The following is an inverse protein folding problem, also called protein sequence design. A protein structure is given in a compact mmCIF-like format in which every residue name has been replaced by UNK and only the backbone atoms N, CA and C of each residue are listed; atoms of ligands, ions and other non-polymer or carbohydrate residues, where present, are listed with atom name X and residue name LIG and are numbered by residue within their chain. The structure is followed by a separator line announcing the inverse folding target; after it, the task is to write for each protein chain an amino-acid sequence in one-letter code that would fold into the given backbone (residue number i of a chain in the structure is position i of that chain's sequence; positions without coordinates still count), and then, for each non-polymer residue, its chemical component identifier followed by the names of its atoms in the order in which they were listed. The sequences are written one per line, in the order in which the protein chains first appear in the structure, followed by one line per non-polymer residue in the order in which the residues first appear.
data_IF_976461789923
#
_entry.id   IF_976461789923
#
_cell.length_a   1.000
_cell.length_b   1.000
_cell.length_c   1.000
_cell.angle_alpha   90.00
_cell.angle_beta   90.00
_cell.angle_gamma   90.00
#
_symmetry.space_group_name_H-M   'P 1'
#
loop_
_entity.id
_entity.type
_entity.pdbx_description
1 polymer ?
#
# COMPACT_ATOMS: atom_id res chain seq x y z
N UNK A 1 25.69 20.52 15.27
CA UNK A 1 24.39 19.78 15.56
C UNK A 1 24.04 19.19 14.03
N UNK A 2 23.96 18.22 13.51
CA UNK A 2 23.60 17.28 12.61
C UNK A 2 22.28 17.65 12.16
N UNK A 3 21.82 18.36 11.03
CA UNK A 3 20.31 18.59 10.62
C UNK A 3 19.80 18.21 9.24
N UNK A 4 18.53 17.84 8.45
CA UNK A 4 18.27 17.51 7.28
C UNK A 4 19.16 18.67 6.57
N UNK A 5 19.61 17.73 5.55
CA UNK A 5 20.68 18.64 4.35
C UNK A 5 21.71 19.01 4.76
N UNK A 6 22.46 18.83 6.09
CA UNK A 6 23.52 19.40 6.12
C UNK A 6 24.58 18.22 5.34
N UNK A 7 26.38 18.63 5.78
CA UNK A 7 27.02 18.27 4.56
C UNK A 7 27.24 16.66 5.17
N UNK A 8 27.21 16.27 6.47
CA UNK A 8 27.52 15.28 7.49
C UNK A 8 26.09 14.30 6.87
N UNK A 9 24.61 14.84 7.31
CA UNK A 9 23.90 14.02 6.77
C UNK A 9 23.63 13.71 5.60
N UNK A 10 24.10 14.17 4.92
CA UNK A 10 24.23 14.12 3.04
C UNK A 10 25.27 12.92 2.72
N UNK A 11 26.43 12.73 3.66
CA UNK A 11 27.34 11.98 3.70
C UNK A 11 26.82 10.55 4.20
N UNK A 12 26.19 10.60 5.15
CA UNK A 12 25.46 9.55 5.51
C UNK A 12 24.09 9.21 5.05
N UNK A 13 23.26 9.72 4.69
CA UNK A 13 22.31 9.74 3.63
C UNK A 13 23.02 8.78 2.41
N UNK A 14 23.85 9.22 1.68
CA UNK A 14 24.65 8.67 0.74
C UNK A 14 25.19 7.29 1.09
N UNK A 15 25.63 6.88 2.16
CA UNK A 15 26.00 5.53 2.81
C UNK A 15 25.00 4.62 2.87
N UNK A 16 23.86 5.08 3.59
CA UNK A 16 22.66 4.62 3.49
C UNK A 16 21.72 4.44 2.07
N UNK A 17 22.00 4.73 0.97
CA UNK A 17 21.21 4.58 0.07
C UNK A 17 21.86 3.54 -1.11
N UNK A 18 23.29 3.48 -0.59
CA UNK A 18 24.28 2.60 -1.58
C UNK A 18 23.07 0.89 -1.01
N UNK A 19 22.33 1.19 0.01
CA UNK A 19 21.67 -0.34 0.28
C UNK A 19 20.75 -0.48 -0.54
N UNK A 20 19.83 1.07 -0.90
CA UNK A 20 19.08 0.62 -1.88
C UNK A 20 19.33 -0.15 -3.11
N UNK A 21 20.50 -0.03 -3.52
CA UNK A 21 21.01 -0.40 -5.00
C UNK A 21 20.67 -1.99 -5.42
N UNK A 22 21.10 -2.63 -3.51
CA UNK A 22 21.36 -4.04 -3.81
C UNK A 22 20.19 -4.92 -3.30
N UNK A 23 18.76 -3.92 -2.73
CA UNK A 23 17.74 -4.84 -2.11
C UNK A 23 16.48 -4.00 -2.67
N UNK A 24 16.08 -2.68 -3.71
CA UNK A 24 15.40 -2.50 -4.03
C UNK A 24 15.54 -2.47 -5.36
N UNK A 25 14.39 -3.28 -6.27
CA UNK A 25 14.66 -2.79 -7.90
C UNK A 25 14.75 -1.75 -8.89
N UNK A 26 15.29 -1.32 -9.14
CA UNK A 26 15.17 0.20 -10.20
C UNK A 26 15.38 1.08 -9.18
N UNK A 27 15.99 1.01 -7.86
CA UNK A 27 16.30 1.78 -7.01
C UNK A 27 17.17 3.01 -8.19
N UNK A 28 17.31 4.05 -7.70
CA UNK A 28 17.68 5.28 -8.02
C UNK A 28 17.99 6.15 -6.71
N UNK A 29 18.98 6.83 -6.56
CA UNK A 29 19.32 7.36 -5.86
C UNK A 29 18.54 8.74 -5.30
N UNK A 30 18.33 9.34 -4.37
CA UNK A 30 17.47 10.57 -4.21
C UNK A 30 18.48 11.59 -4.45
N UNK A 31 17.40 12.87 -5.07
CA UNK A 31 17.83 14.26 -4.66
C UNK A 31 17.57 15.10 -3.63
N UNK A 32 19.36 14.90 -3.19
CA UNK A 32 19.49 15.67 -1.60
C UNK A 32 19.36 16.96 -2.01
N UNK A 33 19.54 17.70 -3.00
CA UNK A 33 18.88 18.86 -2.79
C UNK A 33 17.74 19.15 -2.81
N UNK A 34 16.79 18.55 -3.58
CA UNK A 34 15.15 18.45 -3.21
C UNK A 34 14.93 18.68 -1.81
N UNK A 35 13.97 19.54 -1.20
CA UNK A 35 13.62 19.85 0.07
C UNK A 35 12.63 18.57 0.27
N UNK A 36 11.61 18.23 -0.77
CA UNK A 36 10.15 17.84 -0.61
C UNK A 36 11.07 16.02 0.21
N UNK A 37 12.22 16.00 -0.45
CA UNK A 37 12.74 14.58 0.55
C UNK A 37 12.41 14.46 1.49
N UNK A 38 12.29 13.44 2.68
CA UNK A 38 12.00 12.83 3.89
C UNK A 38 12.51 11.51 4.13
N UNK A 39 13.32 11.64 4.83
CA UNK A 39 13.85 10.33 5.17
C UNK A 39 13.89 9.96 6.62
N UNK A 40 13.17 8.69 6.60
CA UNK A 40 13.42 8.15 8.52
C UNK A 40 14.24 6.90 8.39
N UNK A 41 14.92 6.80 9.79
CA UNK A 41 16.18 5.82 9.91
C UNK A 41 15.58 4.60 10.95
N UNK A 42 15.61 3.57 11.08
CA UNK A 42 15.52 3.20 11.72
C UNK A 42 16.78 2.26 12.63
N UNK A 43 16.99 2.26 13.91
CA UNK A 43 18.39 1.93 14.69
C UNK A 43 18.05 0.71 15.72
N UNK A 44 18.51 -0.32 15.47
CA UNK A 44 19.12 -1.06 16.44
C UNK A 44 19.87 -0.42 17.86
N UNK A 45 19.49 -0.18 19.44
CA UNK A 45 20.66 0.20 20.16
C UNK A 45 21.07 -1.32 21.11
N UNK A 46 21.99 -1.34 21.29
CA UNK A 46 22.79 -2.82 21.94
C UNK A 46 24.32 -2.02 22.91
N UNK A 47 24.13 -2.28 23.97
CA UNK A 47 25.16 -2.24 25.08
C UNK A 47 26.47 -2.77 24.67
N UNK A 48 27.69 -2.51 24.18
CA UNK A 48 28.54 -3.19 24.20
C UNK A 48 28.94 -3.39 25.33
N UNK A 49 30.41 -4.47 25.68
CA UNK A 49 30.85 -5.18 26.76
C UNK A 49 31.37 -4.29 27.61
N UNK A 50 31.63 -2.69 27.57
CA UNK A 50 32.05 -1.75 27.82
C UNK A 50 31.24 -0.88 28.66
N UNK A 51 30.06 -1.77 28.08
CA UNK A 51 28.53 -0.64 28.74
C UNK A 51 27.72 0.38 28.16
N UNK A 52 29.14 0.61 26.59
CA UNK A 52 28.25 1.90 25.83
C UNK A 52 27.31 1.54 25.50
N UNK A 53 26.59 2.42 25.44
CA UNK A 53 25.47 2.08 24.01
C UNK A 53 26.06 2.49 22.68
N UNK A 54 25.39 1.88 22.00
CA UNK A 54 25.39 2.07 20.48
C UNK A 54 24.60 1.45 19.30
N UNK A 55 24.23 1.95 18.32
CA UNK A 55 23.41 1.96 17.38
C UNK A 55 23.50 1.11 16.22
N UNK A 56 23.22 0.52 15.40
CA UNK A 56 23.18 -0.37 14.56
C UNK A 56 22.22 0.56 13.60
N UNK A 57 22.29 0.85 12.22
CA UNK A 57 20.79 0.97 11.06
C UNK A 57 20.61 -0.66 10.64
N UNK A 58 19.30 -0.29 11.28
CA UNK A 58 18.61 -1.97 11.24
C UNK A 58 17.83 -1.26 9.55
N UNK A 59 17.33 0.07 8.98
CA UNK A 59 16.52 -0.41 8.15
C UNK A 59 16.42 1.34 7.77
N UNK A 60 15.76 1.83 6.17
CA UNK A 60 15.47 3.14 6.44
C UNK A 60 13.97 3.35 5.48
N UNK A 61 13.68 4.29 5.37
CA UNK A 61 12.86 4.76 4.16
C UNK A 61 13.19 6.29 3.78
N UNK A 62 12.75 6.37 2.83
CA UNK A 62 12.78 7.31 1.65
C UNK A 62 11.14 7.98 1.17
N UNK A 63 10.80 9.13 1.58
CA UNK A 63 9.69 9.43 1.05
C UNK A 63 9.58 10.89 0.48
N UNK A 64 8.82 11.05 -0.87
CA UNK A 64 8.45 13.07 -1.31
C UNK A 64 7.00 13.55 -1.03
N UNK A 65 6.79 14.23 -0.53
CA UNK A 65 5.83 15.11 -0.13
C UNK A 65 5.50 15.66 -1.14
N UNK A 66 4.61 15.14 -2.11
CA UNK A 66 4.10 16.13 -2.81
C UNK A 66 3.27 16.50 -2.92
N UNK A 67 3.39 18.12 -3.63
CA UNK A 67 2.12 19.11 -3.29
C UNK A 67 0.94 18.55 -4.02
N UNK A 68 -0.28 18.71 -3.23
CA UNK A 68 -1.64 18.34 -4.25
C UNK A 68 -2.78 19.78 -3.51
N UNK A 69 -2.66 20.05 -4.70
CA UNK A 69 -3.38 21.56 -4.99
C UNK A 69 -4.54 21.68 -3.94
N UNK A 70 -5.06 22.30 -2.94
CA UNK A 70 -4.49 23.49 -3.11
C UNK A 70 -3.09 23.66 -2.25
N UNK A 71 -3.17 23.26 -1.20
CA UNK A 71 -2.62 23.39 0.32
C UNK A 71 -1.98 22.27 0.67
N UNK A 72 -2.27 20.93 0.25
CA UNK A 72 -2.06 19.95 0.74
C UNK A 72 -1.04 19.47 0.33
N UNK A 73 -0.11 18.08 1.12
CA UNK A 73 0.56 17.12 0.62
C UNK A 73 0.46 15.76 0.38
N UNK A 74 0.52 14.98 -0.53
CA UNK A 74 0.71 13.24 -0.77
C UNK A 74 1.89 13.02 -0.27
N UNK A 75 2.67 12.75 0.67
CA UNK A 75 3.43 11.83 0.58
C UNK A 75 3.77 10.56 -0.29
N UNK A 76 4.62 10.16 -0.63
CA UNK A 76 4.69 9.16 -1.71
C UNK A 76 5.89 8.30 -0.80
N UNK A 77 5.76 7.22 -0.30
CA UNK A 77 6.98 6.19 0.15
C UNK A 77 7.75 5.63 -1.85
N UNK A 78 8.63 6.45 -1.47
CA UNK A 78 9.31 6.03 -2.82
C UNK A 78 10.62 4.61 -2.25
N UNK A 79 11.14 4.60 -1.20
CA UNK A 79 12.19 3.78 -0.85
C UNK A 79 11.89 3.23 0.25
N UNK A 80 11.96 1.72 1.23
CA UNK A 80 11.71 1.03 2.38
C UNK A 80 12.10 0.39 2.27
N UNK A 81 13.23 -0.04 3.24
CA UNK A 81 14.19 -1.30 3.43
C UNK A 81 14.64 -1.50 4.78
N UNK A 82 14.04 -2.73 5.19
CA UNK A 82 14.95 -3.20 6.49
C UNK A 82 16.44 -3.95 5.59
N UNK A 83 17.44 -4.19 6.46
CA UNK A 83 18.40 -4.94 6.46
C UNK A 83 18.02 -6.34 6.30
N UNK A 84 18.27 -7.60 5.51
CA UNK A 84 17.92 -8.89 5.75
C UNK A 84 18.22 -9.66 7.05
N UNK A 85 18.63 -9.23 8.03
CA UNK A 85 19.11 -9.77 9.31
C UNK A 85 17.72 -9.21 10.34
N UNK A 86 17.08 -8.25 9.92
CA UNK A 86 15.75 -7.69 10.71
C UNK A 86 14.98 -8.09 10.21
N UNK A 87 14.10 -8.90 9.08
CA UNK A 87 13.53 -9.52 8.62
C UNK A 87 12.56 -10.29 9.47
N UNK A 88 11.68 -10.47 9.06
CA UNK A 88 10.50 -12.24 10.01
C UNK A 88 9.98 -11.84 10.97
N UNK A 89 10.70 -10.91 12.23
CA UNK A 89 10.62 -10.13 13.40
C UNK A 89 8.97 -9.17 13.20
N UNK A 90 8.58 -8.90 12.48
CA UNK A 90 7.44 -7.69 12.77
C UNK A 90 8.25 -6.11 12.60
N UNK A 91 9.31 -6.48 12.72
CA UNK A 91 10.11 -4.90 12.78
C UNK A 91 9.44 -4.35 11.47
N UNK A 92 9.28 -4.60 10.07
CA UNK A 92 8.62 -3.88 8.93
C UNK A 92 7.48 -3.55 9.21
N UNK A 93 6.71 -4.07 9.81
CA UNK A 93 5.02 -3.72 10.30
C UNK A 93 5.32 -2.33 10.97
N UNK A 94 5.95 -2.41 11.76
CA UNK A 94 6.38 -1.81 13.54
C UNK A 94 7.05 0.31 12.90
N UNK A 95 7.93 -0.10 11.88
CA UNK A 95 8.46 1.16 11.20
C UNK A 95 8.01 1.69 10.31
N UNK A 96 6.65 0.71 9.99
CA UNK A 96 5.91 1.58 8.60
C UNK A 96 4.76 2.05 9.41
N UNK A 97 4.72 0.83 10.62
CA UNK A 97 3.49 2.37 11.24
C UNK A 97 3.82 3.55 12.10
N UNK A 98 5.21 3.22 12.59
CA UNK A 98 5.55 4.54 13.14
C UNK A 98 5.79 5.85 12.32
N UNK A 99 6.25 5.17 10.96
CA UNK A 99 6.02 6.69 9.85
C UNK A 99 4.82 6.77 9.24
N UNK A 100 3.76 6.07 9.26
CA UNK A 100 2.45 6.33 9.67
C UNK A 100 1.83 7.43 10.64
N UNK A 101 2.36 6.64 11.62
CA UNK A 101 2.17 7.69 12.99
C UNK A 101 2.22 8.80 13.29
N UNK A 102 3.67 9.55 12.06
CA UNK A 102 4.28 10.71 12.54
C UNK A 102 2.99 11.26 11.21
N UNK A 103 2.99 11.03 9.88
CA UNK A 103 2.76 11.13 8.61
C UNK A 103 1.33 11.83 9.24
N UNK A 104 0.55 11.34 9.87
CA UNK A 104 -0.93 11.37 10.29
C UNK A 104 -1.41 12.99 11.07
N UNK A 105 -0.22 12.99 11.51
CA UNK A 105 -0.03 14.21 12.87
C UNK A 105 -0.08 15.56 11.87
N UNK A 106 0.34 15.64 10.68
CA UNK A 106 0.43 16.62 9.91
C UNK A 106 -1.19 16.84 9.02
N UNK A 107 -1.87 17.88 9.52
CA UNK A 107 -2.77 17.97 8.79
C UNK A 107 -3.25 18.86 7.12
N UNK A 108 -2.00 18.88 6.79
CA UNK A 108 -1.91 19.21 5.75
C UNK A 108 -1.74 17.79 4.44
N UNK A 109 -1.47 16.63 5.13
CA UNK A 109 -1.14 15.20 4.81
C UNK A 109 -3.15 14.64 4.31
N UNK A 110 -3.04 14.44 3.10
CA UNK A 110 -4.95 14.18 2.51
C UNK A 110 -4.06 12.21 2.96
N UNK A 111 -3.20 11.72 2.85
CA UNK A 111 -3.31 10.31 2.39
C UNK A 111 -1.61 10.18 1.76
N UNK A 112 -1.23 8.86 2.37
CA UNK A 112 0.15 7.70 2.40
C UNK A 112 -0.44 7.26 1.09
N UNK A 113 0.88 7.17 0.42
CA UNK A 113 1.04 6.38 -0.98
C UNK A 113 2.50 5.85 -1.30
N UNK A 114 2.88 5.13 -2.48
CA UNK A 114 3.95 4.39 -2.22
C UNK A 114 4.22 4.25 -4.12
N UNK A 115 5.70 4.48 -4.18
CA UNK A 115 5.68 4.12 -5.68
C UNK A 115 5.98 3.05 -5.66
N UNK A 116 5.42 2.41 -7.35
CA UNK A 116 5.61 1.35 -7.91
C UNK A 116 5.88 -0.04 -6.52
N UNK A 117 4.72 -0.06 -5.45
CA UNK A 117 5.01 -1.30 -4.13
C UNK A 117 5.61 -2.68 -4.78
N UNK A 118 6.48 -2.91 -4.12
CA UNK A 118 6.43 -4.42 -4.01
C UNK A 118 5.67 -5.41 -3.16
N UNK A 119 5.49 -6.78 -3.74
CA UNK A 119 4.45 -7.35 -3.35
C UNK A 119 4.91 -7.10 -1.84
N UNK A 120 6.22 -7.85 -1.16
CA UNK A 120 6.50 -7.92 0.50
C UNK A 120 5.84 -6.69 0.98
N UNK A 121 5.85 -5.22 0.45
CA UNK A 121 5.80 -4.03 0.87
C UNK A 121 3.94 -3.88 0.99
N UNK A 122 3.35 -4.28 0.28
CA UNK A 122 2.04 -4.55 -0.17
C UNK A 122 1.06 -5.39 0.86
N UNK A 123 2.00 -6.17 1.11
CA UNK A 123 1.34 -7.61 2.09
C UNK A 123 1.71 -6.58 3.80
N UNK A 124 3.03 -5.95 3.84
CA UNK A 124 3.27 -5.54 4.88
C UNK A 124 2.04 -4.10 5.07
N UNK A 125 1.97 -3.35 4.33
CA UNK A 125 0.79 -2.51 3.92
C UNK A 125 -0.57 -2.80 4.89
N UNK A 126 -0.87 -3.53 4.11
CA UNK A 126 -2.33 -4.36 4.13
C UNK A 126 -2.44 -4.90 6.00
N UNK A 127 -1.54 -5.90 6.20
CA UNK A 127 -1.43 -5.91 7.85
C UNK A 127 -1.71 -4.52 8.82
N UNK A 128 -1.04 -3.54 8.08
CA UNK A 128 -0.52 -2.63 9.42
C UNK A 128 -2.11 -1.41 8.95
N UNK A 129 -2.29 -1.51 7.83
CA UNK A 129 -3.95 -0.60 7.36
C UNK A 129 -4.97 -1.85 8.39
N UNK A 130 -5.30 -3.18 7.91
CA UNK A 130 -6.25 -3.71 8.51
C UNK A 130 -5.95 -3.55 10.28
N UNK A 131 -4.80 -3.69 10.68
CA UNK A 131 -4.20 -3.38 12.07
C UNK A 131 -4.98 -1.96 12.89
N UNK A 132 -5.01 -0.93 11.88
CA UNK A 132 -5.41 0.23 11.97
C UNK A 132 -7.06 0.48 11.90
N UNK A 133 -7.34 -0.12 10.89
CA UNK A 133 -8.57 0.22 10.75
C UNK A 133 -9.59 -0.87 11.79
N UNK A 134 -9.37 -1.95 11.57
CA UNK A 134 -10.47 -3.19 13.14
C UNK A 134 -10.35 -2.33 14.02
N UNK A 135 -10.15 -1.50 14.65
CA UNK A 135 -10.12 -0.32 15.82
C UNK A 135 -11.40 0.76 15.44
N UNK A 136 -12.11 0.34 13.97
CA UNK A 136 -13.37 1.91 13.81
C UNK A 136 -14.06 1.04 13.81
N UNK A 137 -15.17 1.54 14.22
CA UNK A 137 -16.27 1.04 14.28
C UNK A 137 -17.21 0.66 12.92
N UNK A 138 -16.70 1.06 12.00
CA UNK A 138 -17.20 1.64 10.04
C UNK A 138 -16.68 -0.01 9.56
N UNK A 139 -15.51 -0.74 10.34
CA UNK A 139 -14.87 -1.74 9.77
C UNK A 139 -15.46 -3.32 11.16
N UNK A 140 -16.05 -2.69 11.91
CA UNK A 140 -17.05 -4.27 12.61
C UNK A 140 -17.34 -5.29 11.38
N UNK A 141 -18.02 -6.45 11.95
CA UNK A 141 -18.15 -7.52 11.04
C UNK A 141 -19.72 -7.00 10.85
N UNK A 142 -20.60 -6.59 11.00
CA UNK A 142 -21.57 -6.54 11.61
C UNK A 142 -22.05 -5.24 9.79
N UNK A 143 -20.99 -4.42 9.56
CA UNK A 143 -20.99 -3.08 8.67
C UNK A 143 -20.10 -4.04 7.94
N UNK A 144 -19.30 -4.79 7.86
CA UNK A 144 -18.37 -5.56 6.61
C UNK A 144 -19.40 -6.73 5.51
N UNK A 145 -20.50 -6.80 6.20
CA UNK A 145 -21.31 -7.61 5.63
C UNK A 145 -22.11 -6.77 4.77
N UNK A 146 -22.32 -5.66 5.08
CA UNK A 146 -23.28 -4.84 4.16
C UNK A 146 -22.68 -4.24 2.86
N UNK A 147 -21.47 -4.79 2.70
CA UNK A 147 -20.65 -3.45 1.90
C UNK A 147 -19.70 -2.68 1.77
N UNK A 148 -18.86 -2.68 1.14
CA UNK A 148 -17.83 -1.14 0.69
C UNK A 148 -18.43 -0.05 0.94
N UNK A 149 -18.87 0.79 1.99
CA UNK A 149 -19.50 2.26 2.62
C UNK A 149 -18.81 3.28 2.06
N UNK A 150 -19.33 4.52 2.23
CA UNK A 150 -18.41 5.90 1.62
C UNK A 150 -18.03 6.37 3.33
N UNK A 151 -18.52 5.56 4.46
CA UNK A 151 -18.43 5.70 5.91
C UNK A 151 -17.08 5.53 6.39
N UNK A 152 -16.78 3.65 5.65
CA UNK A 152 -15.26 3.09 5.91
C UNK A 152 -14.26 3.87 5.05
N UNK A 153 -14.36 4.54 3.44
CA UNK A 153 -13.82 4.68 2.75
C UNK A 153 -13.06 6.24 3.53
N UNK A 154 -13.84 7.31 4.16
CA UNK A 154 -13.75 8.58 5.13
C UNK A 154 -12.99 8.08 6.29
N UNK A 155 -13.85 7.01 7.24
CA UNK A 155 -12.87 6.78 8.72
C UNK A 155 -12.11 5.85 8.53
N UNK A 156 -10.70 5.47 7.12
CA UNK A 156 -10.14 5.12 6.99
C UNK A 156 -8.96 6.38 6.51
N UNK A 157 -9.68 7.66 6.04
CA UNK A 157 -8.82 8.37 5.29
C UNK A 157 -8.64 9.20 6.08
N UNK A 158 -9.43 10.26 7.08
CA UNK A 158 -9.57 10.55 8.17
C UNK A 158 -8.70 10.47 9.33
N UNK A 159 -8.73 9.26 9.57
CA UNK A 159 -8.19 8.77 10.87
C UNK A 159 -6.67 8.12 10.78
N UNK A 160 -6.62 7.56 9.32
CA UNK A 160 -4.94 6.77 9.32
C UNK A 160 -4.35 7.27 8.16
N UNK A 161 -5.18 8.25 6.84
CA UNK A 161 -4.58 8.87 5.56
C UNK A 161 -4.65 7.98 4.74
N UNK A 162 -5.18 6.37 4.73
CA UNK A 162 -5.61 5.63 4.39
C UNK A 162 -6.44 6.10 2.96
N UNK A 163 -5.75 5.75 1.36
CA UNK A 163 -6.41 6.74 0.25
C UNK A 163 -7.57 5.64 -0.32
N UNK A 164 -8.80 5.64 -0.64
CA UNK A 164 -9.51 5.03 -1.28
C UNK A 164 -9.06 3.64 -1.66
N UNK A 165 -8.20 3.40 -2.90
CA UNK A 165 -7.95 1.75 -3.35
C UNK A 165 -7.97 1.17 -2.15
N UNK A 166 -6.83 1.82 -0.75
CA UNK A 166 -6.52 0.98 -0.32
C UNK A 166 -7.43 0.96 1.22
N UNK A 167 -8.10 1.67 1.54
CA UNK A 167 -9.71 1.27 1.87
C UNK A 167 -10.34 0.19 1.48
N UNK A 168 -10.67 0.55 0.31
CA UNK A 168 -11.44 -0.82 -0.20
C UNK A 168 -10.53 -2.05 -0.39
N UNK A 169 -9.32 -2.37 0.12
CA UNK A 169 -8.63 -3.45 -0.01
C UNK A 169 -8.66 -3.89 1.60
N UNK A 170 -8.23 -3.09 2.36
CA UNK A 170 -8.21 -3.16 4.10
C UNK A 170 -10.25 -3.97 4.06
N UNK A 171 -11.35 -3.17 3.49
CA UNK A 171 -12.48 -3.82 3.31
C UNK A 171 -12.63 -5.59 3.33
N UNK A 172 -11.66 -5.47 1.78
CA UNK A 172 -11.76 -7.20 1.44
C UNK A 172 -11.61 -7.78 2.32
N UNK A 173 -10.02 -7.60 2.49
CA UNK A 173 -9.39 -8.47 4.24
C UNK A 173 -10.32 -8.31 4.97
N UNK A 174 -10.67 -7.68 5.57
CA UNK A 174 -11.20 -7.57 7.06
C UNK A 174 -12.50 -8.19 6.39
N UNK A 175 -13.22 -8.27 5.35
CA UNK A 175 -15.32 -9.00 5.29
C UNK A 175 -14.21 -10.32 5.23
N UNK A 176 -13.48 -10.57 4.28
CA UNK A 176 -12.68 -12.04 4.55
C UNK A 176 -12.32 -12.63 5.46
N UNK A 177 -12.15 -12.34 6.51
CA UNK A 177 -11.57 -12.46 8.07
C UNK A 177 -12.69 -12.69 8.67
N UNK A 178 -13.52 -12.17 8.67
CA UNK A 178 -14.83 -12.56 9.27
C UNK A 178 -15.99 -13.30 9.20
N UNK A 179 -15.84 -14.11 7.48
CA UNK A 179 -16.79 -14.99 6.69
C UNK A 179 -16.43 -16.16 7.55
N UNK A 180 -17.01 -16.90 7.84
CA UNK A 180 -17.45 -18.24 8.63
C UNK A 180 -16.64 -19.08 7.75
N UNK A 181 -16.65 -20.17 8.04
CA UNK A 181 -15.74 -21.10 7.02
C UNK A 181 -16.83 -22.05 6.54
N UNK A 182 -17.67 -22.44 7.08
CA UNK A 182 -19.01 -23.14 6.71
C UNK A 182 -19.57 -21.80 5.53
N UNK A 183 -19.47 -20.72 5.83
CA UNK A 183 -20.83 -19.88 5.22
C UNK A 183 -20.73 -19.47 3.55
N UNK A 184 -21.11 -20.27 3.08
CA UNK A 184 -20.91 -20.42 1.02
C UNK A 184 -21.85 -19.27 0.71
N UNK A 185 -22.82 -19.20 1.05
CA UNK A 185 -23.69 -18.01 0.81
C UNK A 185 -22.89 -16.70 1.39
N UNK A 186 -21.98 -16.11 2.17
CA UNK A 186 -21.49 -15.03 2.35
C UNK A 186 -19.72 -15.27 1.50
N UNK A 187 -19.29 -16.18 0.82
CA UNK A 187 -18.23 -16.49 -0.06
C UNK A 187 -18.27 -16.59 -1.05
N UNK A 188 -19.97 -16.61 -1.28
CA UNK A 188 -20.12 -15.95 -3.22
C UNK A 188 -20.42 -14.68 -2.87
N UNK A 189 -21.46 -13.84 -2.32
CA UNK A 189 -21.61 -12.95 -1.95
C UNK A 189 -19.98 -11.88 -1.72
N UNK A 190 -18.73 -12.26 -1.19
CA UNK A 190 -17.65 -12.01 -1.08
C UNK A 190 -17.03 -12.14 -2.83
N UNK A 191 -16.52 -13.00 -3.49
CA UNK A 191 -16.40 -13.45 -4.16
C UNK A 191 -17.06 -12.24 -5.39
N UNK A 192 -18.54 -12.06 -5.57
CA UNK A 192 -19.34 -11.26 -6.48
C UNK A 192 -18.97 -10.13 -6.39
N UNK A 193 -18.70 -9.51 -5.25
CA UNK A 193 -18.27 -8.17 -5.05
C UNK A 193 -16.87 -7.83 -5.45
N UNK A 194 -15.94 -8.70 -5.05
CA UNK A 194 -14.59 -8.63 -4.89
C UNK A 194 -14.23 -8.47 -7.23
N UNK A 195 -15.00 -9.62 -7.39
CA UNK A 195 -15.21 -9.83 -8.73
C UNK A 195 -15.28 -8.23 -9.45
N UNK A 196 -16.53 -8.01 -9.27
CA UNK A 196 -17.70 -6.57 -9.79
C UNK A 196 -16.66 -5.52 -9.61
N UNK A 197 -15.41 -5.37 -8.41
CA UNK A 197 -13.90 -4.47 -8.47
C UNK A 197 -12.87 -4.60 -9.54
N UNK A 198 -12.83 -5.80 -9.73
CA UNK A 198 -11.53 -6.04 -10.80
C UNK A 198 -12.07 -6.24 -12.23
N UNK A 199 -13.35 -6.09 -12.03
CA UNK A 199 -13.91 -5.87 -13.36
C UNK A 199 -14.25 -4.65 -14.45
N UNK A 200 -13.74 -3.62 -13.27
CA UNK A 200 -13.75 -2.23 -13.48
C UNK A 200 -12.74 -1.86 -14.34
N UNK A 201 -11.71 -2.08 -14.98
CA UNK A 201 -10.79 -1.87 -15.85
C UNK A 201 -10.97 -2.31 -16.84
N UNK A 202 -11.47 -3.21 -17.13
CA UNK A 202 -12.29 -3.73 -18.30
C UNK A 202 -13.52 -3.35 -19.19
N UNK A 203 -14.39 -2.89 -18.31
CA UNK A 203 -14.76 -2.18 -18.55
C UNK A 203 -15.05 -0.51 -19.60
N UNK A 204 -14.51 -0.25 -20.95
CA UNK A 204 -14.73 0.74 -21.11
C UNK A 204 -15.84 1.03 -21.50
N UNK A 205 -15.86 2.66 -21.05
CA UNK A 205 -17.09 3.16 -20.84
C UNK A 205 -17.67 3.25 -22.36
N UNK A 206 -19.08 3.36 -22.45
CA UNK A 206 -19.70 3.98 -23.95
C UNK A 206 -19.28 5.55 -24.55
N UNK A 207 -18.31 6.21 -23.57
CA UNK A 207 -18.15 7.35 -23.74
C UNK A 207 -17.01 7.01 -24.53
N UNK A 208 -15.94 6.23 -24.27
CA UNK A 208 -14.50 5.97 -24.48
C UNK A 208 -14.57 5.43 -25.54
N UNK A 209 -15.64 4.58 -25.88
CA UNK A 209 -15.96 4.08 -27.44
C UNK A 209 -16.32 4.66 -28.55
N UNK A 210 -16.89 5.81 -27.93
CA UNK A 210 -17.95 7.05 -29.18
C UNK A 210 -16.79 7.96 -28.96
N UNK A 211 -15.85 8.01 -28.43
CA UNK A 211 -14.23 8.88 -28.41
C UNK A 211 -13.84 8.37 -29.12
N UNK A 212 -13.30 6.56 -29.15
CA UNK A 212 -12.72 6.01 -30.15
C UNK A 212 -13.06 5.93 -31.54
N UNK A 213 -14.39 5.72 -31.83
CA UNK A 213 -14.67 5.64 -32.99
C UNK A 213 -15.10 7.12 -33.82
N UNK A 214 -14.54 8.24 -33.33
CA UNK A 214 -14.61 9.59 -33.81
C UNK A 214 -13.72 10.05 -33.95
N UNK A 215 -12.50 9.12 -33.91
CA UNK A 215 -10.92 9.54 -33.76
C UNK A 215 -10.28 8.56 -34.80
N UNK A 216 -10.79 7.70 -34.89
CA UNK A 216 -9.99 6.49 -35.88
C UNK A 216 -11.04 6.27 -37.06
N UNK A 217 -10.37 5.65 -37.84
CA UNK A 217 -10.99 5.43 -39.22
C UNK A 217 -11.49 3.91 -38.92
N UNK A 218 -11.76 3.35 -39.90
CA UNK A 218 -12.71 2.11 -39.87
C UNK A 218 -11.72 0.67 -39.15
N UNK A 219 -10.73 1.26 -40.36
CA UNK A 219 -9.42 -0.39 -39.89
C UNK A 219 -9.18 0.27 -38.54
N UNK A 220 -8.56 1.26 -38.07
CA UNK A 220 -8.02 1.42 -36.74
C UNK A 220 -9.44 0.85 -35.35
N UNK A 221 -10.30 0.88 -35.79
CA UNK A 221 -11.42 1.32 -34.92
C UNK A 221 -11.50 -0.62 -34.88
N UNK A 222 -11.75 -1.15 -35.80
CA UNK A 222 -11.91 -2.53 -36.23
C UNK A 222 -10.47 -3.46 -35.12
N UNK A 223 -9.44 -3.06 -35.38
CA UNK A 223 -7.89 -3.71 -34.58
C UNK A 223 -8.28 -3.55 -33.70
N UNK A 224 -8.58 -2.31 -32.73
CA UNK A 224 -9.00 -1.66 -31.31
C UNK A 224 -9.87 -2.92 -30.76
N UNK A 225 -10.97 -3.08 -31.81
CA UNK A 225 -11.94 -4.26 -31.30
C UNK A 225 -11.37 -5.31 -31.45
N UNK A 226 -10.89 -5.71 -32.30
CA UNK A 226 -10.36 -6.98 -32.76
C UNK A 226 -9.18 -7.22 -31.46
N UNK A 227 -8.54 -6.68 -30.40
CA UNK A 227 -7.88 -6.37 -29.37
C UNK A 227 -8.17 -6.58 -28.33
N UNK A 228 -9.24 -6.57 -27.97
CA UNK A 228 -10.54 -6.45 -27.22
C UNK A 228 -9.79 -8.36 -26.68
N UNK A 229 -10.16 -8.47 -25.35
CA UNK A 229 -10.28 -9.55 -24.57
C UNK A 229 -11.65 -10.34 -24.95
N UNK A 230 -11.62 -11.30 -25.61
CA UNK A 230 -12.65 -12.47 -25.98
C UNK A 230 -13.46 -12.34 -24.37
N UNK A 231 -14.75 -12.79 -24.65
CA UNK A 231 -15.88 -13.16 -23.25
C UNK A 231 -15.00 -13.98 -22.40
N UNK A 232 -14.76 -15.09 -23.02
CA UNK A 232 -14.24 -16.29 -22.75
C UNK A 232 -12.54 -15.76 -21.94
N UNK A 233 -11.97 -15.24 -22.54
CA UNK A 233 -10.29 -14.82 -21.91
C UNK A 233 -10.30 -13.36 -20.58
N UNK A 234 -11.43 -12.67 -20.63
CA UNK A 234 -11.85 -12.04 -19.90
C UNK A 234 -12.28 -12.33 -18.54
N UNK A 235 -13.39 -13.46 -18.25
CA UNK A 235 -13.76 -14.25 -17.25
C UNK A 235 -12.83 -15.18 -16.48
N UNK A 236 -12.13 -15.97 -17.79
CA UNK A 236 -10.61 -16.37 -16.63
C UNK A 236 -9.48 -15.49 -16.52
N UNK A 237 -9.26 -14.52 -17.32
CA UNK A 237 -8.02 -13.46 -16.44
C UNK A 237 -9.12 -13.14 -14.83
N UNK A 238 -10.36 -12.75 -14.77
CA UNK A 238 -10.99 -12.13 -13.59
C UNK A 238 -11.05 -13.12 -12.69
N UNK A 239 -10.78 -15.07 -13.34
CA UNK A 239 -10.72 -15.78 -11.83
C UNK A 239 -9.09 -15.80 -11.36
N UNK A 240 -8.38 -15.90 -12.65
CA UNK A 240 -7.17 -15.56 -12.61
C UNK A 240 -7.01 -14.26 -11.34
N UNK A 241 -7.07 -13.01 -11.64
CA UNK A 241 -7.12 -12.19 -10.47
C UNK A 241 -7.70 -12.44 -9.51
N UNK A 242 -8.89 -12.65 -9.52
CA UNK A 242 -9.31 -13.43 -8.31
C UNK A 242 -8.77 -14.53 -6.79
N UNK A 243 -8.04 -14.84 -7.69
CA UNK A 243 -7.22 -15.86 -6.97
C UNK A 243 -6.18 -15.32 -6.42
N UNK A 244 -4.89 -14.78 -6.77
CA UNK A 244 -3.97 -13.87 -6.53
C UNK A 244 -4.35 -12.97 -5.34
N UNK A 245 -5.61 -12.20 -5.42
CA UNK A 245 -6.24 -11.72 -4.44
C UNK A 245 -6.27 -12.16 -3.37
N UNK A 246 -6.91 -12.98 -3.46
CA UNK A 246 -7.48 -14.40 -2.10
C UNK A 246 -6.53 -14.60 -1.61
N UNK A 247 -4.98 -15.03 -2.77
CA UNK A 247 -3.64 -15.66 -1.94
C UNK A 247 -3.34 -14.86 -1.03
N UNK A 248 -3.07 -13.54 -1.40
CA UNK A 248 -2.56 -12.14 -0.91
C UNK A 248 -3.04 -11.68 0.46
N UNK A 249 -4.87 -12.09 0.63
CA UNK A 249 -5.52 -11.74 1.64
C UNK A 249 -5.13 -12.80 2.34
N UNK A 250 -5.30 -13.88 2.08
CA UNK A 250 -5.31 -15.10 3.14
C UNK A 250 -4.05 -15.34 4.37
N UNK A 251 -3.25 -14.62 3.47
CA UNK A 251 -1.31 -13.98 3.81
C UNK A 251 -1.73 -13.33 4.83
N UNK A 252 -2.30 -11.91 4.81
CA UNK A 252 -3.08 -10.57 5.64
C UNK A 252 -3.69 -11.43 6.47
N UNK A 253 -4.66 -12.29 6.63
CA UNK A 253 -5.53 -12.51 7.94
C UNK A 253 -4.54 -13.72 8.41
N UNK A 254 -3.86 -14.43 8.02
CA UNK A 254 -3.27 -15.10 8.61
C UNK A 254 -1.81 -14.35 9.82
N UNK A 255 -1.30 -13.17 9.53
CA UNK A 255 -0.90 -12.25 9.97
C UNK A 255 -1.55 -11.72 11.32
N UNK A 256 -2.91 -11.63 10.62
CA UNK A 256 -4.06 -10.51 11.85
C UNK A 256 -4.55 -11.86 12.96
N UNK A 257 -4.30 -13.00 12.48
CA UNK A 257 -4.45 -14.01 13.75
C UNK A 257 -3.73 -14.04 14.40
N UNK A 258 -2.73 -14.47 14.08
CA UNK A 258 -0.90 -14.43 14.95
C UNK A 258 -0.91 -13.39 15.86
N UNK A 259 -1.22 -12.33 15.30
CA UNK A 259 -0.64 -11.10 15.64
C UNK A 259 -1.50 -9.68 16.01
N UNK A 260 -2.25 -9.81 16.58
CA UNK A 260 -3.31 -8.76 16.81
C UNK A 260 -3.24 -7.97 17.45
N UNK A 261 -1.90 -8.00 17.83
CA UNK A 261 -1.15 -7.27 18.97
C UNK A 261 0.14 -6.27 18.49
N UNK A 262 0.29 -6.75 17.42
CA UNK A 262 1.41 -5.84 16.69
C UNK A 262 2.16 -4.28 16.51
#
# INVERSE_FOLDING_TARGET
MVNESSPEFNAYLARVQTLALWYIEAAQYTDNNDPRWQHYFLYESFKKDDGTSRVALAGYASLVRFYNYPDKIRPRIAQILLLPHYHGAGIGARFLKAIYNDLIQDPKVIDITAEVPAESFITTRDYVNCSNCSTLKEFHADNLKKGFTEEMKNAALLRFKINPKQARRVYEILRLHHIGIRDEKAMEEYRLDVKKRLEKPFKRSERDWRKLSSVLDEYEYSAVVASQMSMEQKIAKLEQLYEEELAAYRTVIKRLINFANG
#
